data_IF_512774479509
#
_entry.id   IF_512774479509
#
_cell.length_a   1.000
_cell.length_b   1.000
_cell.length_c   1.000
_cell.angle_alpha   90.00
_cell.angle_beta   90.00
_cell.angle_gamma   90.00
#
_symmetry.space_group_name_H-M   'P 1'
#
loop_
_entity.id
_entity.type
_entity.pdbx_description
1 polymer ?
#
# COMPACT_ATOMS: atom_id res chain seq x y z
N UNK A 1 0.75 61.96 -49.98
CA UNK A 1 1.05 61.98 -48.66
C UNK A 1 0.19 61.00 -47.80
N UNK A 2 0.94 60.01 -47.26
CA UNK A 2 2.19 58.78 -47.28
C UNK A 2 1.37 57.68 -47.25
N UNK A 3 2.86 56.97 -47.83
CA UNK A 3 2.91 55.51 -48.06
C UNK A 3 3.37 54.80 -46.59
N UNK A 4 3.32 54.22 -46.19
CA UNK A 4 3.75 52.74 -45.50
C UNK A 4 3.31 51.33 -45.16
N UNK A 5 3.76 50.45 -46.84
CA UNK A 5 4.35 49.22 -45.98
C UNK A 5 4.19 48.35 -44.66
N UNK A 6 3.98 47.30 -45.30
CA UNK A 6 4.24 45.77 -44.56
C UNK A 6 4.86 45.63 -43.30
N UNK A 7 4.55 44.63 -42.49
CA UNK A 7 4.92 43.52 -41.79
C UNK A 7 3.65 42.64 -41.24
N UNK A 8 3.31 41.97 -42.09
CA UNK A 8 2.67 40.13 -41.18
C UNK A 8 3.83 39.55 -40.93
N UNK A 9 3.95 39.72 -39.96
CA UNK A 9 5.07 38.63 -38.46
C UNK A 9 3.88 37.74 -38.26
N UNK A 10 4.24 36.58 -39.16
CA UNK A 10 3.83 35.51 -38.49
C UNK A 10 4.27 35.26 -37.52
N UNK A 11 3.26 34.76 -36.55
CA UNK A 11 3.33 33.75 -35.31
C UNK A 11 4.62 32.63 -35.46
N UNK A 12 5.76 33.27 -34.84
CA UNK A 12 6.58 31.80 -35.10
C UNK A 12 6.10 31.00 -33.56
N UNK A 13 5.44 30.26 -34.20
CA UNK A 13 5.77 28.69 -33.14
C UNK A 13 7.07 28.43 -32.52
N UNK A 14 7.19 28.51 -31.29
CA UNK A 14 8.78 28.61 -30.83
C UNK A 14 8.33 27.13 -30.82
N UNK A 15 8.86 26.19 -31.64
CA UNK A 15 9.08 24.78 -31.35
C UNK A 15 10.17 24.83 -30.12
N UNK A 16 9.26 24.67 -29.25
CA UNK A 16 10.26 24.60 -28.04
C UNK A 16 11.45 22.85 -28.48
N UNK A 17 12.75 23.32 -28.39
CA UNK A 17 13.46 22.48 -28.51
C UNK A 17 12.90 21.08 -28.01
N UNK A 18 13.10 19.47 -28.47
CA UNK A 18 13.14 18.53 -27.98
C UNK A 18 14.25 17.85 -27.19
N UNK A 19 14.35 18.79 -25.68
CA UNK A 19 15.16 17.72 -24.96
C UNK A 19 14.68 17.23 -24.49
N UNK A 20 14.78 15.89 -24.78
CA UNK A 20 14.55 14.81 -23.62
C UNK A 20 15.20 14.54 -22.01
N UNK A 21 14.30 15.22 -21.58
CA UNK A 21 14.32 15.71 -20.34
C UNK A 21 13.56 14.74 -19.67
N UNK A 22 13.95 13.26 -19.36
CA UNK A 22 13.27 12.64 -18.32
C UNK A 22 12.25 13.16 -17.08
N UNK A 23 10.27 13.72 -17.46
CA UNK A 23 10.63 14.38 -16.69
C UNK A 23 10.30 13.55 -15.49
N UNK A 24 10.81 13.75 -14.28
CA UNK A 24 10.15 12.94 -12.92
C UNK A 24 8.54 12.82 -12.71
N UNK A 25 7.96 11.98 -13.33
CA UNK A 25 6.64 11.65 -13.57
C UNK A 25 6.18 10.50 -12.64
N UNK A 26 5.67 10.24 -12.07
CA UNK A 26 4.22 9.51 -11.54
C UNK A 26 3.37 9.70 -11.79
N UNK A 27 2.29 8.12 -12.47
CA UNK A 27 2.47 6.79 -12.60
C UNK A 27 3.75 7.04 -13.55
N UNK A 28 4.34 6.28 -14.68
CA UNK A 28 5.34 6.58 -15.63
C UNK A 28 4.69 6.57 -16.89
N UNK A 29 4.70 6.99 -18.03
CA UNK A 29 4.03 7.17 -19.03
C UNK A 29 4.16 5.71 -19.94
N UNK A 30 5.45 4.82 -19.76
CA UNK A 30 5.63 3.29 -20.17
C UNK A 30 6.54 2.90 -19.59
N UNK A 31 6.37 1.68 -19.14
CA UNK A 31 7.22 0.63 -18.48
C UNK A 31 8.73 1.35 -18.43
N UNK A 32 8.90 1.16 -20.10
CA UNK A 32 10.51 1.43 -20.34
C UNK A 32 10.88 2.58 -19.63
N UNK A 33 10.21 3.46 -18.85
CA UNK A 33 10.79 4.75 -18.08
C UNK A 33 11.18 4.52 -16.98
N UNK A 34 10.88 3.25 -16.75
CA UNK A 34 10.82 2.61 -15.10
C UNK A 34 12.09 1.41 -15.34
N UNK A 35 12.27 1.07 -17.00
CA UNK A 35 12.96 -0.34 -16.65
C UNK A 35 14.94 -0.02 -16.54
N UNK A 36 15.28 -1.06 -15.75
CA UNK A 36 16.51 -1.18 -15.26
C UNK A 36 17.27 -1.63 -16.17
N UNK A 37 18.92 -1.70 -16.66
CA UNK A 37 19.69 -2.03 -17.56
C UNK A 37 19.48 -4.06 -17.18
N UNK A 38 19.39 -4.49 -15.82
CA UNK A 38 19.17 -5.68 -15.89
C UNK A 38 17.74 -6.20 -16.14
N UNK A 39 16.75 -5.48 -16.82
CA UNK A 39 15.62 -5.90 -16.91
C UNK A 39 14.49 -6.08 -15.56
N UNK A 40 14.87 -5.38 -14.54
CA UNK A 40 14.17 -5.33 -14.05
C UNK A 40 13.07 -3.88 -13.66
N UNK A 41 12.39 -3.95 -13.10
CA UNK A 41 11.81 -2.20 -13.24
C UNK A 41 12.03 -1.62 -11.22
N UNK A 42 12.28 -0.16 -12.29
CA UNK A 42 12.61 0.82 -10.29
C UNK A 42 11.41 1.22 -10.16
N UNK A 43 10.61 1.39 -8.91
CA UNK A 43 9.87 1.63 -8.25
C UNK A 43 9.70 2.83 -7.83
N UNK A 44 11.07 3.24 -7.47
CA UNK A 44 11.55 4.46 -6.61
C UNK A 44 10.71 5.83 -7.52
N UNK A 45 10.02 6.64 -6.49
CA UNK A 45 9.62 8.03 -7.07
C UNK A 45 10.71 8.63 -7.33
N UNK A 46 10.55 8.97 -8.96
CA UNK A 46 12.15 10.25 -9.33
C UNK A 46 11.01 11.64 -9.18
N UNK A 47 11.88 12.58 -7.82
CA UNK A 47 11.21 13.61 -7.53
C UNK A 47 12.32 14.67 -7.41
N UNK A 48 12.24 16.06 -7.85
CA UNK A 48 12.88 16.99 -8.00
C UNK A 48 12.50 18.57 -7.30
N UNK A 49 12.82 18.95 -6.38
CA UNK A 49 12.93 20.06 -5.13
C UNK A 49 12.73 21.50 -6.34
N UNK A 50 12.38 22.16 -6.00
CA UNK A 50 11.97 23.60 -6.32
C UNK A 50 13.77 23.82 -6.15
N UNK A 51 13.90 25.04 -7.00
CA UNK A 51 15.20 25.91 -6.75
C UNK A 51 15.12 26.98 -5.59
N UNK A 52 13.81 27.59 -4.82
CA UNK A 52 13.71 27.71 -4.05
C UNK A 52 13.14 27.47 -2.76
N UNK A 53 12.90 26.01 -2.39
CA UNK A 53 11.97 25.04 -1.44
C UNK A 53 13.52 24.91 -0.41
N UNK A 54 12.96 24.79 0.66
CA UNK A 54 14.81 24.21 1.63
C UNK A 54 14.83 22.88 1.40
N UNK A 55 15.63 22.24 1.01
CA UNK A 55 15.59 21.00 1.51
C UNK A 55 15.19 20.71 2.40
N UNK A 56 15.25 21.21 3.89
CA UNK A 56 14.59 20.68 5.50
C UNK A 56 12.96 20.24 5.35
N UNK A 57 13.19 19.54 5.67
CA UNK A 57 11.75 18.89 6.03
C UNK A 57 10.92 19.75 6.98
N UNK A 58 9.51 20.31 6.14
CA UNK A 58 9.26 21.48 6.85
C UNK A 58 8.56 20.78 8.08
N UNK A 59 8.63 20.61 9.53
CA UNK A 59 8.27 20.01 10.49
C UNK A 59 6.60 20.82 10.53
N UNK A 60 5.97 20.42 9.81
CA UNK A 60 4.74 21.17 10.72
C UNK A 60 3.81 21.04 11.85
N UNK A 61 3.90 21.89 12.50
CA UNK A 61 3.23 22.19 14.11
C UNK A 61 2.05 22.91 14.28
N UNK A 62 1.47 22.31 15.11
CA UNK A 62 -0.26 22.50 15.59
C UNK A 62 -0.03 23.01 17.05
N UNK A 63 -0.93 23.93 16.83
CA UNK A 63 -1.54 24.20 18.18
C UNK A 63 -2.04 23.34 19.02
N UNK A 64 -1.67 23.03 20.30
CA UNK A 64 -1.87 21.93 21.08
C UNK A 64 -3.36 21.95 21.62
N UNK A 65 -4.39 22.86 21.99
CA UNK A 65 -5.47 22.75 22.29
C UNK A 65 -6.18 21.94 20.55
N UNK A 66 -5.90 21.62 19.54
CA UNK A 66 -6.29 21.47 18.79
C UNK A 66 -6.45 20.26 19.05
N UNK A 67 -5.21 19.17 19.49
CA UNK A 67 -4.66 17.93 19.70
C UNK A 67 -5.39 17.88 20.82
N UNK A 68 -5.84 17.94 21.72
CA UNK A 68 -5.60 17.62 23.42
C UNK A 68 -6.91 18.44 24.32
N UNK A 69 -8.14 17.73 24.83
CA UNK A 69 -8.99 19.19 24.98
C UNK A 69 -8.74 19.01 26.43
N UNK A 70 -8.94 20.51 27.11
CA UNK A 70 -8.59 20.90 28.69
C UNK A 70 -6.95 21.64 28.44
N UNK A 71 -6.42 21.63 27.63
CA UNK A 71 -5.07 22.37 27.33
C UNK A 71 -4.90 23.92 27.62
N UNK A 72 -4.55 24.77 28.44
CA UNK A 72 -4.39 25.93 27.96
C UNK A 72 -3.24 26.42 27.47
N UNK A 73 -3.26 27.61 26.77
CA UNK A 73 -1.80 28.16 25.96
C UNK A 73 -2.01 27.88 24.58
N UNK A 74 -1.15 28.52 23.82
CA UNK A 74 -1.08 28.87 22.42
C UNK A 74 0.32 27.66 21.61
N UNK A 75 0.63 27.03 22.67
CA UNK A 75 2.13 26.28 22.25
C UNK A 75 1.90 25.53 20.87
N UNK A 76 2.63 25.92 20.14
CA UNK A 76 3.08 24.64 19.05
C UNK A 76 3.42 23.52 18.68
N UNK A 77 3.03 22.57 18.80
CA UNK A 77 4.24 21.55 18.93
C UNK A 77 4.02 20.54 17.57
N UNK A 78 5.44 20.15 17.21
CA UNK A 78 5.54 18.69 16.24
C UNK A 78 5.20 17.25 16.61
N UNK A 79 4.79 16.75 15.82
CA UNK A 79 5.00 14.76 16.11
C UNK A 79 5.79 14.91 17.19
N UNK A 80 7.50 14.59 17.04
CA UNK A 80 8.47 14.77 17.58
C UNK A 80 8.13 14.93 18.98
N UNK A 81 7.68 16.35 19.11
CA UNK A 81 7.58 16.88 20.67
C UNK A 81 6.06 16.29 21.45
N UNK A 82 5.18 16.21 20.88
CA UNK A 82 4.35 15.30 21.18
C UNK A 82 4.56 14.00 21.43
N UNK A 83 5.19 13.39 21.26
CA UNK A 83 5.81 11.69 21.62
C UNK A 83 6.31 11.75 22.57
N UNK A 84 7.28 12.64 23.12
CA UNK A 84 7.77 12.97 24.34
C UNK A 84 7.17 13.33 25.67
N UNK A 85 5.58 13.90 25.42
CA UNK A 85 4.66 14.30 26.67
C UNK A 85 4.07 12.86 27.36
N UNK A 86 3.78 13.76 28.74
CA UNK A 86 3.93 12.80 29.54
C UNK A 86 2.38 11.76 29.02
N UNK A 87 2.28 11.15 29.62
CA UNK A 87 0.85 9.71 29.01
C UNK A 87 -0.09 10.46 29.69
N UNK A 88 -0.27 11.02 30.46
CA UNK A 88 -1.36 11.51 30.97
C UNK A 88 -2.48 12.54 29.82
N UNK A 89 -1.85 12.93 29.23
CA UNK A 89 -1.94 13.99 28.14
C UNK A 89 -2.87 13.42 27.18
N UNK A 90 -2.34 12.21 26.65
CA UNK A 90 -3.51 11.09 26.02
C UNK A 90 -4.69 10.70 25.71
N UNK A 91 -4.66 10.68 27.56
CA UNK A 91 -6.18 10.63 27.85
C UNK A 91 -7.26 11.40 27.47
N UNK A 92 -6.50 12.90 27.01
CA UNK A 92 -7.02 14.54 25.95
C UNK A 92 -6.94 14.21 25.19
N UNK A 93 -6.53 13.37 24.16
CA UNK A 93 -6.80 13.31 22.68
C UNK A 93 -8.03 13.38 22.00
N UNK A 94 -7.69 14.53 21.17
CA UNK A 94 -8.77 14.75 20.21
C UNK A 94 -8.63 14.00 18.90
N UNK A 95 -9.60 12.66 18.81
CA UNK A 95 -9.23 11.93 17.72
C UNK A 95 -10.57 12.69 16.90
N UNK A 96 -10.45 12.96 15.15
CA UNK A 96 -9.46 12.12 14.61
C UNK A 96 -7.75 13.25 14.26
N UNK A 97 -8.47 14.57 14.44
CA UNK A 97 -6.63 15.64 15.03
C UNK A 97 -5.94 15.43 14.72
N UNK A 98 -5.61 14.45 15.98
CA UNK A 98 -4.02 14.09 16.39
C UNK A 98 -3.22 13.40 15.02
N UNK A 99 -4.37 12.20 14.53
CA UNK A 99 -3.66 11.82 13.34
C UNK A 99 -3.16 12.61 12.41
N UNK A 100 -3.36 13.91 12.05
CA UNK A 100 -2.96 14.87 11.45
C UNK A 100 -1.72 14.80 11.47
N UNK A 101 -1.16 15.37 12.42
CA UNK A 101 0.33 14.95 13.44
C UNK A 101 1.38 14.34 12.57
N UNK A 102 1.16 13.09 12.53
CA UNK A 102 1.63 11.72 11.54
C UNK A 102 2.77 12.18 9.96
N UNK A 103 3.86 11.93 10.89
CA UNK A 103 5.09 12.57 9.98
C UNK A 103 5.14 13.08 8.99
N UNK A 104 5.45 14.08 8.24
CA UNK A 104 5.28 14.50 6.48
C UNK A 104 4.11 15.52 6.47
N UNK A 105 3.58 15.72 7.31
CA UNK A 105 2.17 16.37 6.91
C UNK A 105 2.29 17.65 6.30
N UNK A 106 2.76 17.86 5.21
CA UNK A 106 2.40 18.62 3.77
C UNK A 106 1.60 18.57 2.83
N UNK A 107 1.26 19.88 2.02
CA UNK A 107 0.70 20.32 1.32
C UNK A 107 -0.17 18.94 0.71
N UNK A 108 -0.04 17.25 1.04
CA UNK A 108 -0.35 16.37 0.13
C UNK A 108 -1.04 16.68 -1.78
N UNK A 109 -1.85 17.40 -1.68
CA UNK A 109 -2.53 17.24 -3.13
C UNK A 109 -1.84 17.98 -3.91
N UNK A 110 -1.00 18.83 -3.33
CA UNK A 110 0.01 20.04 -4.27
C UNK A 110 0.91 18.78 -4.48
N UNK A 111 1.50 18.53 -3.76
CA UNK A 111 2.20 17.26 -3.93
C UNK A 111 1.98 16.43 -5.29
N UNK A 112 1.43 15.72 -4.74
CA UNK A 112 0.76 14.62 -5.84
C UNK A 112 0.52 15.20 -6.92
N UNK A 113 0.13 16.10 -7.27
CA UNK A 113 -0.28 17.05 -8.56
C UNK A 113 1.19 17.41 -9.61
N UNK A 114 1.98 18.33 -8.64
CA UNK A 114 2.97 17.93 -9.26
C UNK A 114 3.64 16.74 -9.55
N UNK A 115 3.97 15.71 -8.97
CA UNK A 115 4.84 14.46 -9.08
C UNK A 115 3.88 13.80 -10.17
N UNK A 116 2.37 14.20 -10.76
CA UNK A 116 1.90 13.59 -11.44
C UNK A 116 1.80 14.18 -12.78
N UNK A 117 2.11 15.40 -12.86
CA UNK A 117 2.65 16.46 -14.46
C UNK A 117 4.01 16.19 -14.05
N UNK A 118 5.08 16.03 -13.69
CA UNK A 118 6.23 16.27 -13.76
C UNK A 118 7.09 16.96 -13.39
N UNK A 119 5.97 17.85 -12.43
CA UNK A 119 7.01 19.15 -11.90
C UNK A 119 7.49 18.80 -10.48
N UNK A 120 8.87 20.16 -9.63
CA UNK A 120 9.52 19.85 -9.09
C UNK A 120 8.02 20.12 -7.70
N UNK A 121 8.32 19.20 -6.33
CA UNK A 121 8.01 19.47 -5.57
C UNK A 121 7.96 20.25 -4.68
N UNK A 122 7.76 20.33 -3.66
CA UNK A 122 7.63 21.71 -2.65
C UNK A 122 8.43 21.18 -1.30
N UNK A 123 8.12 20.11 -1.17
CA UNK A 123 9.13 19.27 0.19
C UNK A 123 9.24 17.87 -0.53
N UNK A 124 10.59 17.68 -0.50
CA UNK A 124 11.03 15.93 -0.62
C UNK A 124 10.76 15.03 0.20
N UNK A 125 10.18 13.77 -0.27
CA UNK A 125 9.27 12.85 0.10
C UNK A 125 10.65 12.12 1.23
N UNK A 126 10.65 12.38 2.83
CA UNK A 126 11.42 11.20 3.36
C UNK A 126 11.57 9.81 3.02
N UNK A 127 9.96 9.86 3.02
CA UNK A 127 9.67 8.23 3.00
C UNK A 127 9.31 7.62 1.72
N UNK A 128 9.88 7.66 0.62
CA UNK A 128 10.69 7.31 -0.81
C UNK A 128 11.39 6.33 -0.77
N UNK A 129 11.38 5.23 0.11
CA UNK A 129 12.51 4.03 -0.64
C UNK A 129 12.81 3.74 -1.71
N UNK A 130 13.82 2.77 -1.67
CA UNK A 130 14.21 2.30 -3.50
C UNK A 130 13.12 0.71 -3.17
N UNK A 131 12.86 0.63 -4.45
CA UNK A 131 11.72 -0.36 -4.42
C UNK A 131 12.25 -1.01 -6.35
N UNK A 132 12.42 -2.52 -6.12
CA UNK A 132 12.77 -2.75 -7.41
C UNK A 132 11.67 -4.29 -7.71
N UNK A 133 10.99 -3.93 -8.80
CA UNK A 133 10.28 -5.15 -9.19
C UNK A 133 11.58 -6.20 -10.16
N UNK A 134 11.75 -7.57 -9.64
CA UNK A 134 12.76 -7.92 -10.30
C UNK A 134 12.32 -8.72 -10.97
N UNK A 135 11.07 -9.20 -11.14
CA UNK A 135 10.19 -10.19 -12.60
C UNK A 135 8.26 -9.88 -11.83
N UNK A 136 7.64 -9.82 -13.14
CA UNK A 136 6.33 -9.76 -12.81
C UNK A 136 6.02 -10.80 -13.41
N UNK A 137 4.29 -10.86 -13.52
CA UNK A 137 3.37 -11.65 -14.93
C UNK A 137 3.80 -11.25 -16.35
N UNK A 138 3.51 -11.82 -17.05
CA UNK A 138 3.80 -11.46 -18.22
C UNK A 138 2.17 -11.32 -18.88
N UNK A 139 1.15 -12.00 -18.46
CA UNK A 139 -0.06 -11.94 -18.60
C UNK A 139 -0.99 -10.88 -17.81
N UNK A 140 -0.98 -10.39 -16.41
CA UNK A 140 -1.95 -9.60 -15.40
C UNK A 140 -1.28 -8.64 -15.53
N UNK A 141 -2.01 -7.79 -16.32
CA UNK A 141 -1.44 -6.42 -15.79
C UNK A 141 -0.34 -5.95 -16.75
N UNK A 142 -0.29 -6.72 -18.27
CA UNK A 142 0.57 -7.25 -19.19
C UNK A 142 -0.12 -6.65 -20.61
N UNK A 143 -0.14 -5.50 -21.51
CA UNK A 143 -0.52 -5.39 -22.59
C UNK A 143 -2.10 -4.85 -22.32
N UNK A 144 -2.75 -4.88 -22.83
CA UNK A 144 -3.84 -4.55 -23.48
C UNK A 144 -5.14 -5.36 -23.03
N UNK A 145 -4.79 -6.49 -22.01
CA UNK A 145 -5.66 -7.55 -21.49
C UNK A 145 -6.61 -6.78 -20.30
N UNK A 146 -7.89 -6.90 -20.70
CA UNK A 146 -9.01 -6.14 -19.60
C UNK A 146 -9.28 -7.07 -18.97
N UNK A 147 -9.10 -6.88 -17.48
CA UNK A 147 -10.08 -7.86 -16.42
C UNK A 147 -11.05 -7.34 -15.62
N UNK A 148 -12.20 -7.95 -15.04
CA UNK A 148 -13.23 -7.41 -14.34
C UNK A 148 -12.67 -7.52 -12.50
N UNK A 149 -11.77 -8.01 -12.21
CA UNK A 149 -11.16 -7.79 -11.13
C UNK A 149 -9.41 -8.39 -11.26
N UNK A 150 -8.59 -7.52 -10.70
CA UNK A 150 -7.20 -7.79 -10.43
C UNK A 150 -7.03 -8.14 -9.41
N UNK A 151 -6.56 -9.16 -8.96
CA UNK A 151 -6.35 -10.13 -7.37
C UNK A 151 -4.84 -9.96 -7.07
N UNK A 152 -3.86 -8.78 -6.64
CA UNK A 152 -2.68 -9.13 -5.43
C UNK A 152 -3.33 -10.29 -4.66
N UNK A 153 -2.58 -11.31 -4.23
CA UNK A 153 -2.29 -12.14 -3.17
C UNK A 153 -0.93 -11.97 -2.48
N UNK A 154 -1.09 -11.23 -1.35
CA UNK A 154 -0.01 -11.12 -0.44
C UNK A 154 0.19 -12.70 0.18
N UNK A 155 1.75 -13.07 -0.23
CA UNK A 155 1.47 -14.52 0.06
C UNK A 155 3.60 -14.09 0.63
N UNK A 156 3.92 -15.01 1.40
CA UNK A 156 5.26 -15.19 2.06
C UNK A 156 6.50 -15.88 1.13
N UNK A 157 7.58 -15.46 1.43
CA UNK A 157 8.85 -16.17 0.04
C UNK A 157 8.51 -17.64 0.28
N UNK A 158 8.08 -18.12 1.90
CA UNK A 158 8.26 -19.86 2.19
C UNK A 158 6.83 -20.41 1.45
N UNK A 159 5.97 -19.58 1.50
CA UNK A 159 4.19 -19.77 1.22
C UNK A 159 4.38 -20.77 0.28
N UNK A 160 4.80 -21.85 -0.21
CA UNK A 160 5.06 -22.54 -1.71
C UNK A 160 3.83 -23.38 -1.65
N UNK A 161 3.07 -24.10 -0.64
CA UNK A 161 2.01 -24.78 -0.75
C UNK A 161 0.91 -23.91 -0.47
N UNK A 162 0.49 -22.96 0.34
CA UNK A 162 -0.02 -21.53 0.41
C UNK A 162 -0.51 -21.75 -0.95
N UNK A 163 0.21 -21.00 -1.80
CA UNK A 163 0.09 -20.68 -3.40
C UNK A 163 -0.19 -21.72 -4.06
N UNK A 164 0.12 -22.72 -4.46
CA UNK A 164 -0.57 -23.91 -4.49
C UNK A 164 -1.60 -23.92 -4.14
N UNK A 165 -2.30 -24.17 -2.93
CA UNK A 165 -3.62 -24.21 -3.02
C UNK A 165 -4.55 -23.11 -3.03
N UNK A 166 -3.98 -21.95 -3.11
CA UNK A 166 -5.04 -20.49 -3.88
C UNK A 166 -5.03 -20.57 -5.16
N UNK A 167 -4.28 -21.66 -5.80
CA UNK A 167 -3.95 -21.60 -7.40
C UNK A 167 -5.32 -22.67 -7.44
N UNK A 168 -5.49 -23.32 -7.02
CA UNK A 168 -6.26 -24.67 -7.02
C UNK A 168 -7.76 -24.14 -6.30
N UNK A 169 -8.08 -23.38 -5.79
CA UNK A 169 -9.42 -22.42 -5.26
C UNK A 169 -9.54 -21.77 -6.37
N UNK A 170 -8.49 -20.42 -6.72
CA UNK A 170 -9.27 -19.87 -7.95
C UNK A 170 -9.40 -20.46 -8.89
N UNK A 171 -9.04 -22.16 -9.11
CA UNK A 171 -9.50 -22.42 -10.75
C UNK A 171 -10.54 -22.94 -10.49
N UNK A 172 -11.13 -23.54 -9.45
CA UNK A 172 -12.61 -23.73 -9.06
C UNK A 172 -13.58 -22.61 -8.97
N UNK A 173 -12.78 -20.92 -8.48
CA UNK A 173 -13.42 -20.06 -8.26
C UNK A 173 -13.93 -19.31 -9.99
N UNK A 174 -12.62 -19.84 -11.05
CA UNK A 174 -13.32 -19.36 -12.50
C UNK A 174 -14.22 -20.42 -13.10
N UNK A 175 -14.06 -21.50 -12.89
CA UNK A 175 -15.04 -22.68 -13.49
C UNK A 175 -16.54 -22.24 -12.73
N UNK A 176 -16.55 -21.50 -11.58
CA UNK A 176 -18.27 -21.38 -11.08
C UNK A 176 -18.28 -20.23 -11.84
N UNK A 177 -17.25 -19.12 -12.42
CA UNK A 177 -17.31 -17.76 -12.67
C UNK A 177 -17.12 -17.58 -14.14
N UNK A 178 -17.48 -18.11 -15.25
CA UNK A 178 -16.93 -18.12 -16.81
C UNK A 178 -16.78 -16.89 -17.06
N UNK A 179 -17.97 -15.96 -16.92
CA UNK A 179 -18.03 -14.99 -17.62
C UNK A 179 -17.31 -13.69 -16.68
N UNK A 180 -16.50 -13.79 -16.07
CA UNK A 180 -15.76 -13.32 -15.12
C UNK A 180 -14.31 -13.63 -15.42
N UNK A 181 -13.23 -12.12 -15.84
CA UNK A 181 -12.05 -12.29 -16.31
C UNK A 181 -11.09 -12.09 -15.02
N UNK A 182 -10.40 -13.42 -14.15
CA UNK A 182 -9.80 -12.57 -13.10
C UNK A 182 -8.30 -12.67 -13.73
N UNK A 183 -7.41 -11.67 -12.84
CA UNK A 183 -6.12 -11.57 -12.98
C UNK A 183 -4.94 -11.66 -11.63
N UNK A 184 -4.90 -12.81 -11.53
CA UNK A 184 -4.15 -13.11 -10.01
C UNK A 184 -2.92 -13.32 -9.72
N UNK A 185 -1.93 -12.76 -9.40
CA UNK A 185 -0.94 -12.33 -8.83
C UNK A 185 -0.56 -12.74 -7.77
N UNK A 186 0.62 -13.28 -6.93
CA UNK A 186 0.91 -13.15 -5.61
C UNK A 186 2.68 -12.52 -5.86
N UNK A 187 1.96 -11.51 -4.31
CA UNK A 187 2.94 -10.26 -4.41
C UNK A 187 4.36 -11.00 -3.04
N UNK A 188 5.44 -10.88 -3.71
CA UNK A 188 6.26 -11.63 -2.85
C UNK A 188 7.73 -10.62 -2.94
N UNK A 189 8.22 -10.57 -1.71
CA UNK A 189 10.30 -10.24 -1.81
C UNK A 189 10.90 -11.14 -1.74
N UNK A 190 12.17 -11.18 -1.34
CA UNK A 190 12.86 -12.05 -1.01
C UNK A 190 13.35 -12.41 0.40
N UNK A 191 14.22 -13.65 0.46
CA UNK A 191 14.76 -13.95 1.52
C UNK A 191 15.01 -13.23 2.29
N UNK A 192 15.17 -13.44 3.82
CA UNK A 192 16.07 -12.44 4.98
C UNK A 192 17.34 -13.12 4.70
N UNK A 193 18.33 -13.06 4.81
CA UNK A 193 19.50 -13.13 4.88
C UNK A 193 20.01 -13.40 6.17
N UNK A 194 20.10 -12.77 7.37
CA UNK A 194 20.26 -13.14 8.87
C UNK A 194 19.19 -12.58 9.76
N UNK A 195 19.11 -13.18 10.82
CA UNK A 195 18.65 -12.86 12.21
C UNK A 195 17.83 -13.90 12.03
N UNK A 196 17.16 -14.62 11.48
CA UNK A 196 15.96 -15.69 11.61
C UNK A 196 14.74 -15.04 12.23
N UNK A 197 14.35 -15.18 13.29
CA UNK A 197 12.81 -14.94 13.52
C UNK A 197 12.99 -13.70 14.61
N UNK A 198 14.37 -13.43 14.47
CA UNK A 198 14.64 -12.39 15.97
C UNK A 198 14.69 -10.70 15.02
N UNK A 199 13.86 -9.92 15.61
CA UNK A 199 13.45 -8.65 15.05
C UNK A 199 13.70 -7.29 15.64
N UNK A 200 14.35 -6.34 16.27
CA UNK A 200 14.48 -5.16 17.18
C UNK A 200 13.99 -4.08 16.59
N UNK A 201 13.04 -3.43 17.79
CA UNK A 201 12.32 -2.54 17.72
C UNK A 201 12.06 -1.51 18.95
N UNK A 202 12.62 -0.61 18.48
CA UNK A 202 12.62 0.58 19.46
C UNK A 202 13.39 0.01 20.93
N UNK A 203 14.35 -0.67 21.14
CA UNK A 203 15.30 -1.15 22.33
C UNK A 203 14.76 -2.42 23.05
N UNK A 204 13.59 -3.44 21.95
CA UNK A 204 12.79 -4.54 22.23
C UNK A 204 13.73 -5.65 21.19
N UNK A 205 13.79 -6.50 21.83
CA UNK A 205 13.91 -7.87 20.94
C UNK A 205 12.27 -8.16 20.62
N UNK A 206 11.87 -8.12 19.53
CA UNK A 206 10.48 -9.21 19.14
C UNK A 206 10.77 -10.36 18.88
N UNK A 207 10.38 -11.33 18.99
CA UNK A 207 10.32 -12.78 17.84
C UNK A 207 9.24 -13.17 17.61
N UNK A 208 9.03 -13.31 16.52
CA UNK A 208 8.23 -13.94 15.24
C UNK A 208 7.64 -15.04 15.76
N UNK A 209 6.82 -15.36 16.54
CA UNK A 209 6.27 -17.05 17.02
C UNK A 209 5.38 -17.56 15.86
N UNK A 210 5.76 -18.88 15.28
CA UNK A 210 4.69 -19.73 15.13
C UNK A 210 5.12 -20.00 13.83
N UNK A 211 4.35 -20.57 12.48
CA UNK A 211 5.21 -21.21 11.44
C UNK A 211 6.50 -20.28 10.55
N UNK A 212 5.81 -18.85 10.23
CA UNK A 212 6.66 -17.93 9.89
C UNK A 212 7.84 -17.48 10.09
N UNK A 213 8.05 -17.75 11.64
CA UNK A 213 9.16 -17.55 12.21
C UNK A 213 10.53 -19.31 12.32
N UNK A 214 9.50 -19.72 12.41
CA UNK A 214 10.26 -21.43 11.86
C UNK A 214 10.44 -21.53 10.48
N UNK A 215 9.67 -21.11 9.57
CA UNK A 215 10.51 -21.19 8.19
C UNK A 215 11.75 -20.05 8.56
N UNK A 216 11.44 -19.25 8.43
CA UNK A 216 12.74 -17.98 8.77
C UNK A 216 14.21 -18.84 9.19
N UNK A 217 13.90 -19.34 10.46
CA UNK A 217 15.09 -19.85 11.37
C UNK A 217 15.55 -21.24 10.52
N UNK A 218 14.33 -22.32 9.83
CA UNK A 218 15.13 -22.79 8.58
C UNK A 218 15.82 -22.88 7.99
N UNK A 219 15.30 -21.73 7.25
CA UNK A 219 15.93 -21.03 5.85
C UNK A 219 17.35 -19.79 6.35
N UNK A 220 17.67 -19.98 7.28
CA UNK A 220 19.19 -19.37 7.70
C UNK A 220 20.09 -19.70 6.48
N UNK A 221 20.93 -18.12 5.77
CA UNK A 221 21.95 -18.96 4.93
C UNK A 221 21.18 -19.30 3.82
N UNK A 222 20.38 -19.97 3.77
CA UNK A 222 20.20 -20.60 2.03
C UNK A 222 18.79 -19.82 1.17
N UNK A 223 18.94 -18.62 1.48
CA UNK A 223 18.02 -17.57 0.60
C UNK A 223 18.40 -18.22 -0.98
N UNK A 224 19.89 -18.68 -1.26
CA UNK A 224 19.88 -18.98 -2.70
C UNK A 224 18.95 -20.42 -3.35
N UNK A 225 18.86 -21.17 -2.26
CA UNK A 225 17.97 -22.36 -2.79
C UNK A 225 16.20 -21.81 -2.10
N UNK A 226 16.11 -20.94 -1.80
CA UNK A 226 14.54 -20.34 -1.49
C UNK A 226 14.42 -19.84 -2.68
N UNK A 227 15.45 -18.65 -3.09
CA UNK A 227 15.15 -18.12 -4.83
C UNK A 227 15.25 -19.09 -6.17
N UNK A 228 15.94 -20.39 -5.84
CA UNK A 228 15.71 -21.22 -6.93
C UNK A 228 14.56 -21.59 -7.01
N UNK A 229 13.46 -22.06 -6.08
CA UNK A 229 12.45 -22.45 -5.79
C UNK A 229 11.75 -21.96 -6.26
N UNK A 230 11.70 -20.05 -6.33
CA UNK A 230 10.57 -19.24 -6.75
C UNK A 230 11.18 -18.99 -8.30
N UNK A 231 12.23 -18.99 -8.53
CA UNK A 231 11.98 -18.95 -10.40
C UNK A 231 11.78 -20.07 -10.40
N UNK A 232 11.87 -21.46 -10.42
CA UNK A 232 10.78 -22.15 -10.98
C UNK A 232 9.38 -22.34 -10.86
N UNK A 233 9.02 -21.85 -9.70
CA UNK A 233 7.51 -21.27 -9.58
C UNK A 233 7.22 -20.40 -10.70
N UNK A 234 7.62 -19.55 -10.18
CA UNK A 234 7.53 -18.14 -12.05
C UNK A 234 7.44 -18.81 -13.16
N UNK A 235 8.42 -19.56 -13.86
CA UNK A 235 8.38 -20.32 -14.59
C UNK A 235 7.42 -21.27 -15.28
N UNK A 236 6.98 -21.87 -14.37
CA UNK A 236 5.60 -22.60 -14.16
C UNK A 236 4.35 -21.57 -14.09
N UNK A 237 4.51 -20.85 -13.49
CA UNK A 237 2.84 -20.30 -13.47
C UNK A 237 2.78 -18.98 -14.02
N UNK A 238 3.49 -17.49 -14.51
CA UNK A 238 3.94 -16.38 -14.41
C UNK A 238 2.73 -15.75 -13.91
N UNK A 239 2.35 -15.86 -12.65
CA UNK A 239 1.70 -15.15 -11.67
C UNK A 239 1.90 -14.73 -10.29
N UNK A 240 3.74 -14.35 -10.57
CA UNK A 240 4.21 -14.04 -9.19
C UNK A 240 4.74 -12.91 -9.52
N UNK A 241 4.80 -11.30 -8.80
CA UNK A 241 5.45 -10.14 -8.59
C UNK A 241 6.63 -10.07 -7.46
N UNK A 242 8.00 -10.41 -8.18
CA UNK A 242 8.96 -10.41 -7.10
C UNK A 242 9.62 -9.53 -6.90
N UNK A 243 9.52 -8.99 -6.09
CA UNK A 243 10.58 -7.29 -5.20
C UNK A 243 11.80 -7.75 -4.12
N UNK A 244 12.40 -6.36 -4.02
CA UNK A 244 13.58 -6.64 -3.73
C UNK A 244 13.66 -6.28 -2.28
N UNK A 245 12.74 -6.78 -1.70
CA UNK A 245 12.16 -6.29 -0.02
C UNK A 245 12.59 -7.47 0.51
N UNK A 246 13.11 -7.51 1.51
CA UNK A 246 12.94 -8.77 2.93
C UNK A 246 11.62 -8.76 3.00
N UNK A 247 11.19 -10.33 2.78
CA UNK A 247 9.89 -10.31 2.95
C UNK A 247 9.80 -11.32 4.14
N UNK A 248 9.26 -10.01 5.07
CA UNK A 248 8.74 -10.64 6.34
C UNK A 248 7.99 -9.75 7.00
N UNK A 249 7.14 -10.13 8.14
CA UNK A 249 5.56 -9.78 8.70
C UNK A 249 6.19 -8.18 9.05
N UNK A 250 7.28 -7.89 9.51
CA UNK A 250 7.44 -6.71 9.94
C UNK A 250 7.99 -5.61 8.73
N UNK A 251 8.26 -6.31 7.67
CA UNK A 251 8.35 -5.68 6.24
C UNK A 251 6.89 -5.41 5.40
N UNK A 252 5.75 -5.66 5.71
CA UNK A 252 4.41 -6.09 4.93
C UNK A 252 3.98 -4.37 4.36
N UNK A 253 4.48 -3.40 5.20
CA UNK A 253 4.25 -2.08 4.52
C UNK A 253 5.08 -1.92 3.00
N UNK A 254 6.30 -2.61 3.13
CA UNK A 254 6.82 -2.27 1.85
C UNK A 254 6.19 -3.19 0.83
N UNK A 255 5.58 -4.65 1.09
CA UNK A 255 4.96 -4.66 0.47
C UNK A 255 3.73 -4.14 -0.01
N UNK A 256 3.45 -3.62 0.53
CA UNK A 256 1.93 -2.81 0.45
C UNK A 256 1.96 -1.82 -0.30
N UNK A 257 3.16 -0.88 -0.20
CA UNK A 257 3.60 0.50 -0.88
C UNK A 257 3.97 -0.18 -2.25
N UNK A 258 4.82 -1.42 -2.54
CA UNK A 258 4.95 -2.38 -3.94
C UNK A 258 3.64 -2.44 -4.60
N UNK A 259 3.04 -3.26 -4.04
CA UNK A 259 1.45 -3.59 -4.67
C UNK A 259 1.03 -1.92 -5.17
N UNK A 260 0.79 -1.17 -4.56
CA UNK A 260 -0.11 0.38 -4.93
C UNK A 260 0.99 0.68 -6.16
N UNK A 261 2.37 0.65 -6.04
CA UNK A 261 3.54 0.98 -7.33
C UNK A 261 3.22 0.04 -8.05
N UNK A 262 3.09 -1.20 -8.02
CA UNK A 262 2.57 -1.79 -9.04
C UNK A 262 1.23 -1.80 -9.85
N UNK A 263 0.67 -1.83 -9.07
CA UNK A 263 -0.92 -1.27 -9.67
C UNK A 263 -1.17 -0.02 -10.13
N UNK A 264 -0.31 0.71 -10.08
CA UNK A 264 -0.26 2.03 -10.27
C UNK A 264 1.04 2.18 -11.78
N UNK A 265 1.79 1.65 -11.76
CA UNK A 265 2.93 1.51 -13.20
C UNK A 265 2.15 0.73 -14.29
N UNK A 266 1.42 -1.09 -13.98
CA UNK A 266 1.27 -1.62 -14.76
C UNK A 266 0.29 -1.90 -15.12
N UNK A 267 -0.89 -2.00 -14.44
CA UNK A 267 -2.41 -2.14 -14.29
C UNK A 267 -2.99 -1.22 -15.56
N UNK A 268 -3.78 -1.57 -15.87
CA UNK A 268 -4.83 -0.58 -16.47
C UNK A 268 -6.27 -0.08 -15.87
N UNK A 269 -5.87 1.24 -15.32
CA UNK A 269 -6.76 1.78 -13.94
C UNK A 269 -7.97 2.20 -14.86
N UNK A 270 -7.96 2.53 -16.06
CA UNK A 270 -9.40 3.09 -17.02
C UNK A 270 -9.98 1.77 -16.67
N UNK A 271 -9.94 0.72 -17.23
CA UNK A 271 -10.85 -0.16 -17.40
C UNK A 271 -11.21 -0.83 -16.31
N UNK A 272 -10.10 -1.15 -15.35
CA UNK A 272 -10.60 -2.01 -13.94
C UNK A 272 -11.20 -0.43 -13.21
N UNK A 273 -12.32 -0.68 -12.34
CA UNK A 273 -12.97 -0.26 -11.15
C UNK A 273 -12.40 0.09 -10.04
N UNK A 274 -11.83 -1.21 -9.61
CA UNK A 274 -11.46 -1.70 -8.49
C UNK A 274 -10.46 -2.82 -8.19
N UNK A 275 -8.95 -2.89 -7.20
CA UNK A 275 -8.67 -3.39 -7.41
C UNK A 275 -8.37 -4.45 -5.72
N UNK A 276 -8.14 -5.69 -5.91
CA UNK A 276 -8.00 -6.75 -4.53
C UNK A 276 -7.06 -6.99 -3.98
N UNK A 277 -6.41 -6.75 -2.73
CA UNK A 277 -5.43 -7.02 -2.08
C UNK A 277 -5.74 -7.92 -1.11
N UNK A 278 -5.04 -9.21 -1.27
CA UNK A 278 -6.14 -10.18 0.01
C UNK A 278 -4.68 -11.11 0.44
N UNK A 279 -4.93 -12.03 1.63
CA UNK A 279 -3.86 -12.48 2.06
C UNK A 279 -3.82 -14.40 1.78
N UNK A 280 -2.89 -14.75 1.56
CA UNK A 280 -2.56 -16.27 1.03
C UNK A 280 -3.06 -17.30 2.28
N UNK A 281 -3.86 -16.65 3.17
CA UNK A 281 -4.71 -17.32 4.11
C UNK A 281 -5.91 -17.08 4.19
N UNK A 282 -6.23 -16.12 3.29
CA UNK A 282 -7.40 -16.14 3.29
C UNK A 282 -8.24 -16.12 1.71
N UNK A 283 -9.24 -16.78 1.20
CA UNK A 283 -9.99 -17.09 0.42
C UNK A 283 -11.78 -16.00 0.57
N UNK A 284 -12.02 -16.50 -0.63
CA UNK A 284 -13.43 -14.99 -1.32
C UNK A 284 -14.23 -16.01 -2.67
N UNK A 285 -15.55 -15.30 -2.52
CA UNK A 285 -16.02 -15.92 -3.08
C UNK A 285 -16.83 -14.76 -3.95
N UNK A 286 -16.00 -15.12 -5.19
CA UNK A 286 -15.89 -14.29 -6.06
C UNK A 286 -17.38 -13.38 -6.62
N UNK A 287 -18.44 -14.80 -7.03
CA UNK A 287 -19.97 -14.15 -7.14
C UNK A 287 -20.06 -13.11 -5.78
N UNK A 288 -20.32 -13.80 -5.08
CA UNK A 288 -20.93 -12.64 -4.12
C UNK A 288 -20.03 -11.05 -4.38
N UNK A 289 -19.06 -11.01 -4.58
CA UNK A 289 -18.13 -10.12 -4.50
C UNK A 289 -18.11 -9.08 -5.85
N UNK A 290 -18.72 -10.02 -7.02
CA UNK A 290 -18.88 -9.14 -7.79
C UNK A 290 -20.21 -8.84 -7.65
N UNK A 291 -21.29 -9.71 -7.18
CA UNK A 291 -22.78 -8.54 -6.90
C UNK A 291 -22.27 -7.83 -5.84
N UNK A 292 -21.57 -7.52 -4.91
CA UNK A 292 -21.16 -6.58 -4.10
C UNK A 292 -20.81 -5.75 -5.37
N UNK A 293 -19.98 -5.56 -5.75
CA UNK A 293 -19.01 -4.52 -6.58
C UNK A 293 -20.42 -3.79 -7.24
N UNK A 294 -21.09 -4.85 -8.06
CA UNK A 294 -22.15 -4.40 -8.86
C UNK A 294 -23.42 -3.17 -7.93
N UNK A 295 -23.52 -3.66 -6.98
CA UNK A 295 -24.32 -2.77 -6.16
C UNK A 295 -23.90 -1.26 -5.65
N UNK A 296 -22.48 -1.26 -5.74
CA UNK A 296 -21.86 -0.05 -5.68
C UNK A 296 -21.74 1.06 -6.76
N UNK A 297 -22.33 2.15 -6.47
CA UNK A 297 -21.85 3.45 -7.66
C UNK A 297 -20.78 3.68 -7.95
N UNK A 298 -20.21 3.20 -9.26
CA UNK A 298 -19.23 3.24 -9.85
C UNK A 298 -18.10 4.68 -9.68
N UNK A 299 -18.72 5.47 -9.65
CA UNK A 299 -17.46 6.90 -8.76
C UNK A 299 -17.25 6.29 -7.66
N UNK A 300 -18.03 6.05 -6.48
CA UNK A 300 -17.72 5.34 -4.96
C UNK A 300 -16.86 4.51 -4.94
N UNK A 301 -17.00 3.55 -6.27
CA UNK A 301 -15.94 1.84 -6.11
C UNK A 301 -14.73 2.73 -6.74
N UNK A 302 -14.19 3.62 -7.47
CA UNK A 302 -13.27 4.02 -8.01
C UNK A 302 -12.30 5.23 -7.12
N UNK A 303 -13.23 5.67 -5.88
CA UNK A 303 -12.55 6.36 -5.28
C UNK A 303 -12.50 6.29 -3.83
N UNK A 304 -12.78 4.97 -3.39
CA UNK A 304 -12.83 4.42 -2.41
C UNK A 304 -12.38 3.48 -2.07
N UNK A 305 -12.06 2.77 -0.65
CA UNK A 305 -11.55 1.87 -0.06
C UNK A 305 -12.56 0.75 0.41
N UNK A 306 -12.97 -0.15 0.52
CA UNK A 306 -13.35 -0.85 1.13
C UNK A 306 -12.91 -2.64 2.14
N UNK A 307 -13.49 -2.50 2.78
CA UNK A 307 -13.02 -4.21 3.82
C UNK A 307 -13.39 -3.78 4.72
N UNK A 308 -12.94 -5.24 5.45
CA UNK A 308 -13.25 -4.96 7.31
C UNK A 308 -13.03 -3.24 7.64
N UNK A 309 -13.57 -2.93 8.67
CA UNK A 309 -13.03 -2.00 9.15
C UNK A 309 -12.50 -1.86 10.43
N UNK A 310 -11.86 -1.55 11.01
CA UNK A 310 -11.14 -1.58 12.26
C UNK A 310 -11.47 0.29 12.41
N UNK A 311 -12.03 0.72 13.77
CA UNK A 311 -12.22 2.19 13.69
C UNK A 311 -11.46 2.30 15.16
N UNK A 312 -11.31 1.62 16.73
CA UNK A 312 -11.56 1.75 17.59
C UNK A 312 -9.91 0.78 18.17
N UNK A 313 -9.59 -0.01 17.47
CA UNK A 313 -8.31 -1.13 17.90
C UNK A 313 -7.22 0.05 18.45
N UNK A 314 -6.73 -0.85 19.86
CA UNK A 314 -5.92 -0.05 20.33
C UNK A 314 -4.19 -0.28 19.91
N UNK A 315 -3.50 0.60 20.41
CA UNK A 315 -2.41 0.92 19.87
C UNK A 315 -1.26 -0.58 20.78
N UNK A 316 -0.96 -1.81 20.36
CA UNK A 316 -0.43 -2.32 21.14
C UNK A 316 1.18 -2.27 22.05
N UNK A 317 1.23 -2.14 23.25
CA UNK A 317 2.35 -1.32 24.09
C UNK A 317 2.98 -2.35 24.52
N UNK A 318 3.08 -3.96 24.74
CA UNK A 318 3.61 -4.67 25.32
C UNK A 318 4.79 -5.20 24.01
N UNK A 319 6.33 -5.56 24.55
CA UNK A 319 6.83 -5.74 23.07
C UNK A 319 7.15 -7.11 23.10
N UNK A 320 5.85 -8.24 23.93
CA UNK A 320 6.01 -9.57 23.54
C UNK A 320 4.62 -9.51 22.84
N UNK A 321 4.10 -9.00 22.15
CA UNK A 321 3.09 -8.90 21.42
C UNK A 321 3.76 -8.64 19.98
N UNK A 322 3.33 -9.40 19.45
CA UNK A 322 3.47 -9.53 17.65
C UNK A 322 3.32 -8.07 16.84
N UNK A 323 2.03 -7.23 17.62
CA UNK A 323 1.54 -6.03 16.94
C UNK A 323 1.97 -4.81 17.88
N UNK A 324 3.24 -5.32 18.55
CA UNK A 324 3.99 -4.27 19.38
C UNK A 324 4.14 -2.67 18.67
N UNK A 325 3.47 -1.70 19.21
CA UNK A 325 3.91 -0.12 19.02
C UNK A 325 4.41 0.77 19.99
N UNK A 326 6.05 1.09 19.41
CA UNK A 326 6.05 2.12 20.33
C UNK A 326 5.61 3.07 20.69
N UNK A 327 5.72 4.71 21.78
CA UNK A 327 5.35 5.76 21.58
C UNK A 327 6.03 6.39 20.66
N UNK A 328 6.91 6.60 20.55
CA UNK A 328 7.33 7.09 19.68
C UNK A 328 7.13 6.75 18.31
N UNK A 329 6.94 5.71 17.80
CA UNK A 329 6.07 5.73 16.51
C UNK A 329 4.62 5.61 16.39
N UNK A 330 4.15 5.39 17.37
CA UNK A 330 2.65 6.35 17.37
C UNK A 330 2.55 6.39 18.98
N UNK A 331 2.51 7.78 18.95
CA UNK A 331 1.98 8.32 20.14
C UNK A 331 0.78 7.84 20.50
N UNK A 332 -0.27 7.73 19.94
CA UNK A 332 -2.12 7.74 20.36
C UNK A 332 -2.38 6.34 20.89
N UNK A 333 -3.28 6.28 21.51
CA UNK A 333 -3.56 5.02 22.51
C UNK A 333 -4.61 4.59 21.68
N UNK A 334 -5.95 5.60 20.64
CA UNK A 334 -6.31 4.54 19.54
C UNK A 334 -5.80 4.48 17.75
N UNK A 335 -6.03 3.44 17.60
CA UNK A 335 -5.67 3.59 15.78
C UNK A 335 -7.02 4.41 14.94
N UNK A 336 -5.81 5.30 14.34
CA UNK A 336 -6.82 5.66 12.57
C UNK A 336 -7.75 4.82 12.39
N UNK A 337 -9.06 4.80 11.69
CA UNK A 337 -9.70 3.73 11.38
C UNK A 337 -8.86 3.21 9.89
N UNK A 338 -8.78 2.39 9.80
CA UNK A 338 -8.05 1.28 9.03
C UNK A 338 -8.61 -0.01 7.72
N UNK A 339 -8.60 -0.25 6.82
CA UNK A 339 -9.17 -1.72 6.51
C UNK A 339 -8.18 -2.40 7.23
N UNK A 340 -9.15 -3.84 7.90
CA UNK A 340 -8.08 -4.84 8.59
C UNK A 340 -7.31 -5.80 7.17
N UNK A 341 -6.19 -5.87 7.37
CA UNK A 341 -4.89 -6.55 6.70
C UNK A 341 -5.74 -7.51 5.42
N UNK A 342 -6.26 -8.45 6.14
CA UNK A 342 -6.59 -9.86 5.67
C UNK A 342 -7.44 -9.47 4.10
N UNK A 343 -7.77 -8.58 3.76
CA UNK A 343 -8.31 -8.14 2.51
C UNK A 343 -8.27 -6.61 2.24
N UNK A 344 -8.65 -6.04 1.38
CA UNK A 344 -8.80 -4.83 0.79
C UNK A 344 -9.35 -4.46 -0.48
N UNK A 345 -10.41 -3.68 -0.92
CA UNK A 345 -11.24 -3.59 -2.29
C UNK A 345 -10.14 -1.90 -2.39
N UNK A 346 -9.31 -1.91 -3.45
CA UNK A 346 -9.03 0.00 -3.55
C UNK A 346 -9.59 -0.14 -4.96
N UNK A 347 -10.17 0.90 -4.77
CA UNK A 347 -10.86 2.12 -5.88
C UNK A 347 -9.67 2.02 -7.10
N UNK A 348 -9.36 2.24 -8.45
CA UNK A 348 -8.55 2.62 -9.48
C UNK A 348 -7.98 4.30 -9.74
N UNK A 349 -9.22 4.75 -9.17
CA UNK A 349 -8.67 6.29 -9.48
C UNK A 349 -7.94 6.63 -8.07
N UNK A 350 -8.15 6.13 -6.96
CA UNK A 350 -7.48 6.75 -5.74
C UNK A 350 -5.46 6.06 -5.68
N UNK A 351 -5.21 5.13 -6.84
CA UNK A 351 -3.79 4.17 -6.62
C UNK A 351 -2.69 5.20 -7.10
N UNK A 352 -3.03 6.06 -7.89
CA UNK A 352 -1.40 7.22 -8.16
C UNK A 352 -1.54 8.24 -6.99
N UNK A 353 -2.57 8.36 -6.21
CA UNK A 353 -2.60 9.28 -5.24
C UNK A 353 -2.03 8.25 -3.90
N UNK A 354 -2.66 7.09 -3.79
CA UNK A 354 -1.68 5.98 -2.58
C UNK A 354 -0.31 6.18 -2.91
N UNK A 355 -0.16 5.40 -4.24
CA UNK A 355 1.48 5.48 -4.74
C UNK A 355 2.31 6.36 -4.38
N UNK A 356 1.89 7.39 -4.69
CA UNK A 356 2.83 8.70 -3.99
C UNK A 356 2.76 9.57 -3.01
N UNK A 357 1.55 9.39 -2.35
CA UNK A 357 1.08 9.79 -1.20
C UNK A 357 1.96 8.66 -0.14
N UNK A 358 2.15 7.26 -0.04
CA UNK A 358 3.04 6.49 0.74
C UNK A 358 4.36 7.17 0.47
N UNK A 359 5.11 8.16 -0.20
CA UNK A 359 6.33 8.64 -0.01
C UNK A 359 6.63 9.46 0.89
N UNK A 360 5.34 10.13 1.19
CA UNK A 360 5.30 11.15 1.85
C UNK A 360 4.27 10.55 3.56
N UNK A 361 4.25 9.67 3.91
CA UNK A 361 3.65 8.98 5.06
C UNK A 361 4.67 7.39 5.96
N UNK A 362 4.88 8.19 6.96
CA UNK A 362 5.98 7.22 7.87
C UNK A 362 5.66 5.63 7.48
N UNK A 363 6.31 4.94 6.99
CA UNK A 363 5.94 3.31 7.23
C UNK A 363 6.59 2.62 7.91
N UNK A 364 8.06 3.12 8.76
CA UNK A 364 8.70 2.34 9.97
C UNK A 364 8.16 1.68 10.52
N UNK A 365 7.90 0.31 10.77
CA UNK A 365 7.39 0.02 11.98
C UNK A 365 5.94 -0.29 12.33
N UNK A 366 4.94 0.70 11.33
CA UNK A 366 4.09 0.71 11.50
C UNK A 366 3.28 -0.44 10.85
N UNK A 367 2.30 -1.13 11.47
CA UNK A 367 1.51 -2.65 10.78
C UNK A 367 1.11 -1.88 9.57
N UNK A 368 0.92 -2.78 8.21
CA UNK A 368 0.48 -2.54 6.98
C UNK A 368 -0.51 -2.04 6.64
N UNK A 369 -1.69 -2.18 7.28
CA UNK A 369 -3.03 -1.76 7.39
C UNK A 369 -3.51 -0.71 8.26
N UNK A 370 -2.79 -0.51 9.38
CA UNK A 370 -2.62 1.22 10.24
C UNK A 370 -1.92 1.55 8.88
N UNK A 371 -1.16 1.54 8.61
CA UNK A 371 -0.45 2.50 7.80
C UNK A 371 -1.40 2.66 6.60
N UNK A 372 -2.05 2.04 6.21
CA UNK A 372 -3.00 2.33 4.95
C UNK A 372 -4.18 2.92 5.09
N UNK A 373 -5.18 2.60 6.61
CA UNK A 373 -5.34 3.72 7.31
C UNK A 373 -5.04 5.48 7.74
N UNK A 374 -3.74 4.96 7.75
CA UNK A 374 -3.14 6.94 7.99
C UNK A 374 -2.86 7.09 6.83
N UNK A 375 -2.37 6.69 5.67
CA UNK A 375 -2.78 6.99 4.03
C UNK A 375 -3.96 7.48 3.61
N UNK A 376 -4.78 6.78 4.01
CA UNK A 376 -5.51 7.06 3.48
C UNK A 376 -6.72 8.54 3.87
N UNK A 377 -6.25 8.81 5.31
CA UNK A 377 -6.90 9.65 6.04
C UNK A 377 -5.23 11.14 5.65
N UNK A 378 -4.89 10.65 5.57
CA UNK A 378 -3.83 11.81 4.67
C UNK A 378 -4.15 12.60 3.52
N UNK A 379 -4.67 11.37 2.20
CA UNK A 379 -5.72 11.47 1.24
C UNK A 379 -6.47 11.84 1.32
N UNK A 380 -7.44 12.35 2.12
CA UNK A 380 -9.02 12.28 2.31
C UNK A 380 -9.75 11.22 1.90
N UNK A 381 -9.07 9.87 1.68
CA UNK A 381 -10.23 9.21 1.08
C UNK A 381 -11.02 8.30 2.06
N UNK A 382 -11.92 7.77 1.75
CA UNK A 382 -13.35 7.17 2.41
C UNK A 382 -13.15 5.79 2.51
N UNK A 383 -13.15 5.30 3.77
CA UNK A 383 -12.77 3.89 4.33
C UNK A 383 -14.38 3.23 4.26
N UNK A 384 -15.16 2.31 3.72
CA UNK A 384 -16.39 2.03 3.90
C UNK A 384 -15.91 0.81 4.51
N UNK A 385 -17.19 -0.08 4.94
CA UNK A 385 -17.30 -1.14 5.87
C UNK A 385 -17.86 -2.14 5.15
N UNK A 386 -17.53 -3.51 4.92
CA UNK A 386 -18.02 -4.63 4.67
C UNK A 386 -18.56 -5.41 5.83
N UNK A 387 -19.60 -5.86 5.80
CA UNK A 387 -19.62 -6.47 7.10
C UNK A 387 -19.28 -8.46 6.81
N UNK A 388 -19.45 -8.29 6.04
CA UNK A 388 -19.55 -9.84 5.45
C UNK A 388 -18.06 -10.38 4.78
N UNK A 389 -17.49 -9.51 5.28
CA UNK A 389 -15.50 -10.43 5.93
C UNK A 389 -15.31 -10.41 7.04
N UNK A 390 -14.63 -10.95 7.06
CA UNK A 390 -14.33 -12.10 8.55
C UNK A 390 -12.63 -12.17 8.62
N UNK A 391 -12.24 -11.36 9.80
CA UNK A 391 -10.99 -12.01 10.13
C UNK A 391 -10.93 -13.56 10.93
N UNK A 392 -9.64 -13.89 11.26
CA UNK A 392 -9.19 -14.62 12.00
C UNK A 392 -9.89 -15.23 13.32
N UNK A 393 -10.38 -14.08 14.08
CA UNK A 393 -10.54 -13.78 14.99
C UNK A 393 -12.57 -13.77 15.18
N UNK A 394 -12.97 -13.10 13.82
CA UNK A 394 -14.22 -13.24 14.18
C UNK A 394 -15.27 -14.27 13.54
N UNK A 395 -14.56 -15.01 13.03
CA UNK A 395 -15.35 -16.06 12.26
C UNK A 395 -15.99 -16.98 13.40
N UNK A 396 -14.99 -17.20 14.22
CA UNK A 396 -15.25 -18.22 15.22
C UNK A 396 -16.41 -17.32 16.41
N UNK A 397 -16.04 -15.90 16.78
CA UNK A 397 -17.10 -15.39 17.76
C UNK A 397 -18.41 -15.13 17.35
N UNK A 398 -18.91 -15.66 15.62
CA UNK A 398 -19.79 -14.62 15.19
C UNK A 398 -20.82 -15.46 14.43
N UNK A 399 -20.89 -16.86 14.30
CA UNK A 399 -21.52 -18.02 12.96
C UNK A 399 -22.38 -18.07 13.77
N UNK A 400 -23.60 -17.71 13.28
CA UNK A 400 -25.19 -17.94 12.69
C UNK A 400 -25.27 -19.27 11.90
N UNK A 401 -25.03 -20.09 12.31
CA UNK A 401 -25.32 -21.53 11.17
C UNK A 401 -25.66 -21.63 9.76
N UNK A 402 -25.99 -20.38 9.26
CA UNK A 402 -27.03 -19.77 8.36
C UNK A 402 -25.96 -19.06 7.38
N UNK A 403 -24.63 -18.24 8.21
CA UNK A 403 -24.49 -17.02 7.24
C UNK A 403 -23.57 -17.07 5.67
N UNK A 404 -23.88 -17.09 5.00
CA UNK A 404 -22.87 -16.39 3.60
C UNK A 404 -21.68 -15.59 3.83
N UNK A 405 -20.73 -15.78 3.70
CA UNK A 405 -19.35 -14.95 3.93
C UNK A 405 -18.94 -14.49 2.08
N UNK A 406 -17.88 -13.54 1.99
CA UNK A 406 -17.75 -13.12 0.78
C UNK A 406 -16.03 -12.93 1.20
N UNK A 407 -15.74 -12.64 2.09
CA UNK A 407 -14.17 -13.38 2.41
C UNK A 407 -14.04 -14.12 3.74
N UNK A 408 -13.13 -15.22 4.28
CA UNK A 408 -13.00 -15.32 4.98
C UNK A 408 -11.83 -16.48 5.09
N UNK A 409 -11.25 -16.92 6.04
CA UNK A 409 -9.90 -17.55 6.07
C UNK A 409 -10.26 -19.02 5.85
N UNK A 410 -8.81 -19.65 4.99
CA UNK A 410 -9.26 -20.58 4.38
C UNK A 410 -9.50 -21.91 4.80
N UNK A 411 -9.43 -21.90 6.15
CA UNK A 411 -10.44 -23.56 6.67
C UNK A 411 -11.60 -23.50 6.60
N UNK A 412 -12.12 -22.42 6.39
CA UNK A 412 -13.90 -22.22 6.00
C UNK A 412 -14.25 -22.76 4.83
N UNK A 413 -13.04 -22.61 3.84
CA UNK A 413 -13.93 -22.88 2.46
C UNK A 413 -13.52 -24.05 2.52
N UNK A 414 -14.53 -25.23 2.78
CA UNK A 414 -14.49 -26.88 1.93
C UNK A 414 -13.85 -26.96 0.82
N UNK A 415 -12.80 -27.97 1.96
CA UNK A 415 -12.29 -28.80 0.39
C UNK A 415 -13.45 -29.81 -0.04
N UNK A 416 -14.05 -28.90 -0.89
CA UNK A 416 -14.88 -29.79 -2.16
C UNK A 416 -14.12 -29.70 -3.11
#
# INVERSE_FOLDING_TARGET
MWNFSRSTRAANEIKLPYTNTIHCRWPPLTLDHIRTENNAYNLTLCTKLRTNASENSSTTTYLIQSLFRNVTGKKWVSFEEIGDYDRSIWKRAIYPNVYRTYPQDVPIKYEIKAIKSGFPVSVMPNYNFPIHILNTSKSVCSGSTKYDLVIIVKSGVFGWERRKQFRAFMQRQKDLNPNTKLGVVFSIGVPRQYGGRMFYRDGHTLILRGPAGDMMDKYIGRGSEVMQKIEEEMRKYDDIVLADYEDTYYNLTWKTVTNLRWISAFCDKLHNDVFMIIDDDHRMNVSMLMKFLASVPRDKRRTSIFGRIARSDGAFRSPLSKLYLSFREIPWDVMCAYPRGFCQLIGADIVDDMAIGSAYTRYNYVHEDVYLGLLAFKLSIHLYNIYNMFDHRMFERRWPTNSSFMVAESRYWDIV
#
